data_IF_372719442477
#
_entry.id   IF_372719442477
#
_cell.length_a   1.000
_cell.length_b   1.000
_cell.length_c   1.000
_cell.angle_alpha   90.00
_cell.angle_beta   90.00
_cell.angle_gamma   90.00
#
_symmetry.space_group_name_H-M   'P 1'
#
loop_
_entity.id
_entity.type
_entity.pdbx_description
1 polymer ?
#
# COMPACT_ATOMS: atom_id res chain seq x y z
N UNK A 1 30.78 4.01 -10.07
CA UNK A 1 29.85 3.61 -11.45
C UNK A 1 28.57 4.38 -11.66
N UNK A 2 28.70 4.83 -12.84
CA UNK A 2 27.63 5.58 -13.51
C UNK A 2 26.10 4.53 -13.43
N UNK A 3 25.44 4.28 -13.32
CA UNK A 3 23.62 3.79 -13.25
C UNK A 3 23.35 4.46 -14.32
N UNK A 4 23.43 2.91 -14.89
CA UNK A 4 22.60 2.76 -16.27
C UNK A 4 21.11 2.67 -16.38
N UNK A 5 20.45 3.69 -16.25
CA UNK A 5 18.80 3.83 -16.11
C UNK A 5 18.06 2.55 -16.96
N UNK A 6 18.90 2.06 -18.17
CA UNK A 6 17.94 1.93 -18.38
C UNK A 6 16.98 2.74 -19.92
N UNK A 7 16.05 1.96 -21.46
CA UNK A 7 15.34 3.11 -21.93
C UNK A 7 14.05 3.09 -21.07
N UNK A 8 13.47 4.46 -21.23
CA UNK A 8 11.92 4.80 -20.78
C UNK A 8 11.32 4.07 -20.35
N UNK A 9 10.85 3.73 -19.12
CA UNK A 9 9.50 3.14 -18.82
C UNK A 9 9.85 1.53 -19.46
N UNK A 10 10.89 1.03 -19.64
CA UNK A 10 11.53 -0.26 -19.61
C UNK A 10 11.97 -0.91 -18.36
N UNK A 11 11.38 -1.97 -17.43
CA UNK A 11 11.64 -2.56 -16.75
C UNK A 11 12.94 -3.22 -16.69
N UNK A 12 13.90 -2.83 -15.99
CA UNK A 12 14.85 -3.65 -15.30
C UNK A 12 14.84 -5.35 -15.81
N UNK A 13 15.37 -6.11 -15.99
CA UNK A 13 15.61 -7.56 -16.00
C UNK A 13 15.14 -8.13 -14.37
N UNK A 14 16.07 -7.48 -14.13
CA UNK A 14 16.14 -7.65 -12.03
C UNK A 14 14.65 -7.02 -11.15
N UNK A 15 13.96 -6.10 -12.11
CA UNK A 15 12.95 -6.23 -11.39
C UNK A 15 11.38 -6.23 -12.47
N UNK A 16 11.98 -7.30 -13.28
CA UNK A 16 10.60 -8.07 -13.98
C UNK A 16 9.78 -9.23 -12.86
N UNK A 17 9.52 -8.59 -11.88
CA UNK A 17 9.30 -9.75 -10.68
C UNK A 17 8.05 -9.37 -10.52
N UNK A 18 7.13 -10.38 -10.09
CA UNK A 18 5.30 -10.17 -9.51
C UNK A 18 4.55 -8.92 -9.51
N UNK A 19 3.86 -8.55 -9.33
CA UNK A 19 3.22 -7.45 -8.49
C UNK A 19 3.08 -7.57 -7.29
N UNK A 20 3.31 -6.52 -6.56
CA UNK A 20 3.32 -6.79 -5.02
C UNK A 20 2.62 -5.57 -3.95
N UNK A 21 1.77 -5.77 -3.06
CA UNK A 21 1.17 -4.89 -2.68
C UNK A 21 1.69 -3.79 -1.62
N UNK A 22 1.74 -2.38 -2.37
CA UNK A 22 1.83 -1.28 -1.56
C UNK A 22 1.60 -0.54 -0.40
N UNK A 23 0.14 -1.60 -0.41
CA UNK A 23 -0.94 -1.04 1.04
C UNK A 23 -1.49 -2.60 0.70
N UNK A 24 -2.06 -2.51 2.08
CA UNK A 24 -3.03 -3.80 2.44
C UNK A 24 -3.35 -4.03 4.24
N UNK A 25 -4.34 -4.53 4.68
CA UNK A 25 -4.80 -4.79 5.69
C UNK A 25 -4.15 -6.30 5.99
N UNK A 26 -4.68 -6.34 7.43
CA UNK A 26 -5.07 -7.76 8.25
C UNK A 26 -5.05 -7.80 9.27
N UNK A 27 -6.27 -8.63 10.04
CA UNK A 27 -6.10 -8.95 10.86
C UNK A 27 -4.79 -10.02 11.72
N UNK A 28 -4.37 -9.57 12.97
CA UNK A 28 -3.56 -9.93 13.77
C UNK A 28 -3.69 -10.46 14.83
N UNK A 29 -4.14 -11.61 15.67
CA UNK A 29 -5.20 -12.30 16.94
C UNK A 29 -6.52 -11.77 16.80
N UNK A 30 -6.48 -10.71 17.69
CA UNK A 30 -7.87 -9.80 17.94
C UNK A 30 -7.64 -8.24 17.29
N UNK A 31 -5.96 -7.87 17.08
CA UNK A 31 -5.88 -6.75 16.53
C UNK A 31 -5.86 -6.76 15.04
N UNK A 32 -6.03 -5.40 14.67
CA UNK A 32 -5.64 -5.16 13.13
C UNK A 32 -4.67 -4.03 12.89
N UNK A 33 -3.76 -4.40 11.58
CA UNK A 33 -2.83 -4.48 11.22
C UNK A 33 -3.09 -3.78 9.73
N UNK A 34 -2.49 -2.41 9.56
CA UNK A 34 -2.90 -2.07 8.00
C UNK A 34 -1.18 -1.08 7.72
N UNK A 35 -0.73 -1.39 6.43
CA UNK A 35 0.25 -0.80 6.00
C UNK A 35 0.01 -0.01 4.99
N UNK A 36 0.75 1.15 4.34
CA UNK A 36 1.03 1.86 3.58
C UNK A 36 2.26 2.57 3.05
N UNK A 37 2.80 1.83 1.83
CA UNK A 37 4.32 2.29 1.36
C UNK A 37 4.29 3.75 0.99
N UNK A 38 3.16 5.27 0.88
CA UNK A 38 2.83 5.99 0.25
C UNK A 38 3.51 6.89 1.40
N UNK A 39 3.93 8.55 1.44
CA UNK A 39 3.68 9.56 2.24
C UNK A 39 5.36 9.80 2.26
N UNK A 40 5.98 9.49 0.88
CA UNK A 40 7.22 9.83 0.86
C UNK A 40 7.96 11.09 0.92
N UNK A 41 6.76 12.13 0.26
CA UNK A 41 6.56 13.60 -0.70
C UNK A 41 5.62 14.16 0.54
N UNK A 42 5.96 15.40 0.73
CA UNK A 42 5.07 15.97 1.25
C UNK A 42 3.93 16.46 0.64
N UNK A 43 3.93 16.82 -0.55
CA UNK A 43 2.52 17.32 -1.23
C UNK A 43 1.73 15.95 -1.05
N UNK A 44 2.17 14.87 -0.91
CA UNK A 44 1.27 13.24 -0.22
C UNK A 44 0.47 13.66 1.29
N UNK A 45 1.31 14.31 1.80
CA UNK A 45 0.81 14.38 2.87
C UNK A 45 0.13 15.92 3.09
N UNK A 46 0.00 17.31 2.36
CA UNK A 46 -1.03 17.99 2.25
C UNK A 46 -1.88 17.74 1.32
N UNK A 47 -2.31 16.29 0.53
CA UNK A 47 -3.61 16.04 -0.05
C UNK A 47 -4.71 15.83 0.76
N UNK A 48 -5.87 16.37 0.61
CA UNK A 48 -7.10 16.03 1.12
C UNK A 48 -7.51 14.65 1.70
N UNK A 49 -7.57 13.83 0.40
CA UNK A 49 -7.63 12.43 0.28
C UNK A 49 -6.75 11.69 0.89
N UNK A 50 -5.59 11.77 1.13
CA UNK A 50 -4.61 11.12 1.75
C UNK A 50 -4.83 11.34 3.55
N UNK A 51 -4.65 12.24 3.78
CA UNK A 51 -5.43 12.60 5.19
C UNK A 51 -6.68 11.63 5.63
N UNK A 52 -7.78 12.01 4.81
CA UNK A 52 -9.16 11.30 4.97
C UNK A 52 -8.42 10.20 5.32
N UNK A 53 -7.93 9.45 4.57
CA UNK A 53 -7.56 8.32 3.91
C UNK A 53 -6.35 7.87 5.36
N UNK A 54 -5.76 8.28 5.61
CA UNK A 54 -5.12 8.00 7.13
C UNK A 54 -5.94 7.98 7.80
N UNK A 55 -6.80 9.05 8.48
CA UNK A 55 -7.86 9.45 9.20
C UNK A 55 -8.43 7.70 9.61
N UNK A 56 -9.35 7.73 8.28
CA UNK A 56 -10.10 6.21 8.36
C UNK A 56 -9.56 5.17 8.44
N UNK A 57 -8.36 5.02 8.50
CA UNK A 57 -7.43 4.03 8.35
C UNK A 57 -7.10 3.67 9.65
N UNK A 58 -7.03 4.64 11.10
CA UNK A 58 -6.94 4.85 12.04
C UNK A 58 -8.01 4.49 12.66
N UNK A 59 -9.23 5.01 12.34
CA UNK A 59 -10.10 4.67 12.66
C UNK A 59 -10.63 3.17 12.50
N UNK A 60 -10.59 2.60 11.46
CA UNK A 60 -10.42 0.91 11.42
C UNK A 60 -9.42 0.40 12.04
N UNK A 61 -7.98 0.72 12.44
CA UNK A 61 -7.23 0.26 13.38
C UNK A 61 -8.08 0.03 14.98
N UNK A 62 -8.29 1.34 14.84
CA UNK A 62 -8.81 1.06 16.26
C UNK A 62 -9.87 0.19 16.89
N UNK A 63 -10.79 -0.62 15.82
CA UNK A 63 -11.90 -1.68 15.39
C UNK A 63 -12.90 -0.55 15.22
N UNK A 64 -13.12 0.35 14.92
CA UNK A 64 -14.71 1.37 14.25
C UNK A 64 -14.86 -0.23 12.70
N UNK A 65 -16.13 -0.04 12.62
CA UNK A 65 -16.55 -1.45 11.47
C UNK A 65 -16.52 -2.86 11.50
N UNK A 66 -16.64 -3.19 10.40
CA UNK A 66 -16.01 -4.54 9.98
C UNK A 66 -14.71 -4.94 9.30
N UNK A 67 -14.12 -5.42 10.02
CA UNK A 67 -12.52 -5.73 10.18
C UNK A 67 -12.42 -5.85 7.89
N UNK A 68 -13.26 -6.91 7.80
CA UNK A 68 -12.78 -7.34 6.22
C UNK A 68 -11.77 -7.13 5.64
N UNK A 69 -10.69 -8.13 6.21
CA UNK A 69 -9.51 -8.36 6.08
C UNK A 69 -9.30 -9.54 5.74
N UNK A 70 -9.93 -10.61 5.05
CA UNK A 70 -9.82 -11.75 4.28
C UNK A 70 -8.46 -11.48 3.36
N UNK A 71 -7.41 -12.55 3.09
CA UNK A 71 -7.09 -12.44 2.25
C UNK A 71 -7.85 -12.24 0.89
N UNK A 72 -7.69 -11.95 -0.34
CA UNK A 72 -8.26 -11.76 -1.53
C UNK A 72 -7.21 -11.40 -3.22
N UNK A 73 -5.93 -11.40 -2.68
CA UNK A 73 -5.22 -11.44 -3.69
C UNK A 73 -5.53 -12.11 -5.04
N UNK A 74 -5.70 -13.60 -5.21
CA UNK A 74 -6.15 -13.79 -6.46
C UNK A 74 -7.01 -13.60 -7.12
N UNK A 75 -8.43 -12.76 -6.38
CA UNK A 75 -8.80 -12.58 -7.34
C UNK A 75 -9.42 -11.10 -7.47
N UNK A 76 -8.35 -10.23 -6.53
CA UNK A 76 -8.54 -8.40 -7.23
C UNK A 76 -6.89 -8.43 -8.13
N UNK A 77 -6.21 -9.16 -8.03
CA UNK A 77 -4.91 -8.49 -8.71
C UNK A 77 -4.98 -9.42 -10.03
N UNK A 78 -5.07 -8.53 -11.22
CA UNK A 78 -5.23 -9.27 -12.28
C UNK A 78 -3.87 -9.57 -13.23
#
# INVERSE_FOLDING_TARGET
ALMDPGEERSKQEVYDIAPYPIVWCRELGDGRVFHNAMGHREDVWDHEMFQTWVGDTIEWAAGEGEAAAAPNWGDVVP
#
